data_IF_630082875702
#
_entry.id   IF_630082875702
#
_cell.length_a   1.000
_cell.length_b   1.000
_cell.length_c   1.000
_cell.angle_alpha   90.00
_cell.angle_beta   90.00
_cell.angle_gamma   90.00
#
_symmetry.space_group_name_H-M   'P 1'
#
loop_
_entity.id
_entity.type
_entity.pdbx_description
1 polymer ?
#
# COMPACT_ATOMS: atom_id res chain seq x y z
N UNK A 1 -18.93 -13.29 -21.89
CA UNK A 1 -20.19 -13.74 -22.62
C UNK A 1 -20.53 -15.14 -22.81
N UNK A 2 -19.47 -16.09 -22.81
CA UNK A 2 -19.29 -17.34 -22.39
C UNK A 2 -19.31 -18.20 -21.62
N UNK A 3 -19.58 -16.87 -20.16
CA UNK A 3 -20.21 -17.71 -18.68
C UNK A 3 -21.54 -17.59 -18.55
N UNK A 4 -22.14 -17.17 -19.48
CA UNK A 4 -23.58 -17.35 -18.86
C UNK A 4 -24.08 -15.83 -18.95
N UNK A 5 -23.30 -14.75 -18.34
CA UNK A 5 -23.32 -13.72 -17.74
C UNK A 5 -24.82 -12.65 -18.83
N UNK A 6 -25.70 -12.09 -18.33
CA UNK A 6 -25.91 -10.97 -19.08
C UNK A 6 -25.26 -9.62 -18.93
N UNK A 7 -25.73 -8.73 -19.71
CA UNK A 7 -25.35 -7.64 -19.74
C UNK A 7 -25.38 -6.77 -18.28
N UNK A 8 -24.43 -5.99 -17.65
CA UNK A 8 -24.31 -5.09 -16.87
C UNK A 8 -23.69 -6.06 -15.52
N UNK A 9 -23.73 -7.29 -15.44
CA UNK A 9 -23.55 -8.40 -14.82
C UNK A 9 -22.17 -8.51 -14.48
N UNK A 10 -21.70 -8.37 -13.26
CA UNK A 10 -20.11 -8.39 -12.81
C UNK A 10 -19.48 -9.79 -13.08
N UNK A 11 -18.26 -9.67 -12.78
CA UNK A 11 -17.63 -11.04 -12.91
C UNK A 11 -17.64 -11.67 -11.57
N UNK A 12 -17.32 -13.41 -11.81
CA UNK A 12 -16.67 -14.02 -10.08
C UNK A 12 -15.81 -13.56 -9.54
N UNK A 13 -15.96 -13.07 -8.39
CA UNK A 13 -14.61 -13.25 -7.62
C UNK A 13 -14.23 -13.94 -6.73
N UNK A 14 -13.24 -13.63 -6.30
CA UNK A 14 -12.96 -14.61 -4.48
C UNK A 14 -13.94 -15.22 -3.72
N UNK A 15 -14.56 -14.15 -3.69
CA UNK A 15 -15.21 -14.23 -2.36
C UNK A 15 -16.99 -15.00 -2.97
N UNK A 16 -17.19 -14.86 -3.82
CA UNK A 16 -17.90 -15.82 -4.74
C UNK A 16 -18.24 -17.56 -4.66
N UNK A 17 -16.71 -17.33 -3.90
CA UNK A 17 -16.19 -19.16 -4.32
C UNK A 17 -16.06 -19.53 -2.66
N UNK A 18 -16.26 -18.49 -1.77
CA UNK A 18 -16.28 -19.21 -0.20
C UNK A 18 -18.02 -19.63 0.20
N UNK A 19 -17.73 -20.58 0.81
CA UNK A 19 -18.95 -20.88 1.86
C UNK A 19 -20.28 -18.96 2.30
N UNK A 20 -20.77 -19.04 2.44
CA UNK A 20 -22.27 -17.72 2.76
C UNK A 20 -21.64 -16.83 3.93
N UNK A 21 -21.51 -17.96 4.88
CA UNK A 21 -20.88 -17.44 6.35
C UNK A 21 -19.15 -17.64 6.62
N UNK A 22 -18.93 -17.38 5.21
CA UNK A 22 -17.26 -17.01 5.86
C UNK A 22 -16.63 -15.82 7.13
N UNK A 23 -15.87 -15.88 7.53
CA UNK A 23 -15.73 -14.92 8.35
C UNK A 23 -14.19 -13.99 7.78
N UNK A 24 -14.67 -13.00 7.28
CA UNK A 24 -13.89 -11.72 6.58
C UNK A 24 -12.77 -11.56 7.52
N UNK A 25 -11.60 -11.38 7.47
CA UNK A 25 -10.62 -10.37 8.03
C UNK A 25 -9.55 -9.50 7.43
N UNK A 26 -9.64 -8.39 7.71
CA UNK A 26 -9.44 -7.35 6.83
C UNK A 26 -8.52 -6.29 7.54
N UNK A 27 -6.47 -6.62 6.94
CA UNK A 27 -5.78 -6.41 7.79
C UNK A 27 -5.53 -5.08 6.80
N UNK A 28 -4.99 -4.14 7.97
CA UNK A 28 -5.04 -2.51 7.67
C UNK A 28 -6.46 -2.34 7.23
N UNK A 29 -7.38 -2.46 7.73
CA UNK A 29 -8.83 -2.08 7.18
C UNK A 29 -8.68 -0.39 7.17
N UNK A 30 -7.99 0.42 8.05
CA UNK A 30 -8.20 2.00 7.82
C UNK A 30 -7.85 2.62 6.13
N UNK A 31 -7.07 1.62 5.66
CA UNK A 31 -6.43 1.47 4.35
C UNK A 31 -7.21 0.80 3.16
N UNK A 32 -7.45 -0.49 3.67
CA UNK A 32 -7.95 -1.49 2.49
C UNK A 32 -9.66 -1.50 2.48
N UNK A 33 -9.90 -0.69 3.25
CA UNK A 33 -11.66 -0.56 3.16
C UNK A 33 -11.79 0.64 1.51
N UNK A 34 -10.90 2.20 2.34
CA UNK A 34 -11.13 2.99 1.04
C UNK A 34 -10.99 2.48 -0.10
N UNK A 35 -9.74 2.12 -0.51
CA UNK A 35 -9.05 1.30 -1.79
C UNK A 35 -10.48 0.18 -1.85
N UNK A 36 -10.63 -0.62 -1.52
CA UNK A 36 -12.08 -1.21 -2.56
C UNK A 36 -12.75 -0.18 -2.34
N UNK A 37 -13.54 0.60 -1.42
CA UNK A 37 -14.36 1.66 -2.30
C UNK A 37 -14.46 1.94 -3.52
N UNK A 38 -13.08 2.87 -3.59
CA UNK A 38 -12.47 3.46 -4.96
C UNK A 38 -12.11 2.48 -6.18
N UNK A 39 -12.41 1.42 -6.30
CA UNK A 39 -11.78 0.62 -6.80
C UNK A 39 -12.65 0.73 -8.47
N UNK A 40 -13.74 0.64 -7.92
CA UNK A 40 -15.09 0.54 -9.01
C UNK A 40 -15.57 1.65 -10.06
N UNK A 41 -14.99 2.91 -9.05
CA UNK A 41 -14.96 4.39 -9.74
C UNK A 41 -13.99 4.76 -10.50
N UNK A 42 -12.81 4.26 -10.05
CA UNK A 42 -11.39 4.81 -10.63
C UNK A 42 -11.24 3.22 -11.69
N UNK A 43 -11.78 2.24 -11.91
CA UNK A 43 -11.81 1.37 -12.90
C UNK A 43 -12.78 1.73 -14.17
N UNK A 44 -13.92 2.46 -13.53
CA UNK A 44 -15.19 2.91 -14.57
C UNK A 44 -15.02 4.32 -15.48
N UNK A 45 -13.83 5.03 -14.70
CA UNK A 45 -13.36 6.49 -15.17
C UNK A 45 -12.34 5.93 -16.39
N UNK A 46 -11.89 5.39 -15.72
CA UNK A 46 -10.14 4.53 -17.29
C UNK A 46 -11.25 3.87 -18.61
N UNK A 47 -12.13 3.17 -18.18
CA UNK A 47 -12.74 2.34 -19.36
C UNK A 47 -14.05 3.60 -20.30
N UNK A 48 -14.32 4.19 -19.55
CA UNK A 48 -15.08 5.14 -19.83
C UNK A 48 -14.23 6.03 -21.01
N UNK A 49 -12.99 6.60 -21.13
CA UNK A 49 -12.50 6.87 -21.94
C UNK A 49 -11.95 5.82 -23.14
N UNK A 50 -11.34 4.83 -22.78
CA UNK A 50 -10.91 4.01 -23.29
C UNK A 50 -12.41 3.17 -24.45
N UNK A 51 -13.31 3.10 -24.16
CA UNK A 51 -14.87 2.98 -24.97
C UNK A 51 -14.86 3.82 -25.67
N UNK A 52 -15.41 5.18 -25.24
CA UNK A 52 -15.57 6.19 -26.01
C UNK A 52 -14.84 6.55 -27.07
N UNK A 53 -13.24 6.88 -27.01
CA UNK A 53 -12.40 6.60 -27.93
C UNK A 53 -12.38 5.45 -28.71
N UNK A 54 -13.18 4.49 -28.91
CA UNK A 54 -12.64 2.80 -29.88
C UNK A 54 -11.59 2.63 -29.21
N UNK A 55 -10.63 2.33 -28.24
CA UNK A 55 -9.99 1.36 -28.16
C UNK A 55 -10.11 0.47 -27.24
N UNK A 56 -11.72 0.04 -26.96
CA UNK A 56 -12.40 -0.68 -26.10
C UNK A 56 -13.89 -1.49 -26.58
N UNK A 57 -14.33 -2.02 -26.54
CA UNK A 57 -15.70 -2.62 -26.28
C UNK A 57 -16.62 -1.78 -25.48
N UNK A 58 -18.26 -1.39 -25.52
CA UNK A 58 -18.72 -1.51 -24.48
C UNK A 58 -19.04 -2.40 -23.03
N UNK A 59 -18.50 -3.85 -23.85
CA UNK A 59 -18.51 -5.12 -23.06
C UNK A 59 -17.45 -4.79 -21.81
N UNK A 60 -16.36 -4.09 -21.83
CA UNK A 60 -15.36 -3.72 -21.04
C UNK A 60 -15.46 -3.28 -19.71
N UNK A 61 -17.00 -2.77 -19.40
CA UNK A 61 -17.69 -2.33 -18.62
C UNK A 61 -18.18 -3.51 -18.00
N UNK A 62 -18.53 -4.23 -18.05
CA UNK A 62 -18.54 -5.56 -17.67
C UNK A 62 -17.89 -6.40 -16.75
N UNK A 63 -16.24 -6.55 -17.29
CA UNK A 63 -15.40 -6.54 -16.81
C UNK A 63 -14.87 -5.68 -15.41
N UNK A 64 -15.73 -5.74 -14.52
CA UNK A 64 -15.61 -4.93 -13.35
C UNK A 64 -15.43 -5.47 -12.36
N UNK A 65 -14.40 -4.79 -11.20
CA UNK A 65 -14.36 -5.05 -10.02
C UNK A 65 -16.27 -4.92 -9.25
N UNK A 66 -16.42 -5.73 -7.83
CA UNK A 66 -16.69 -4.89 -6.83
C UNK A 66 -17.46 -3.57 -6.85
N UNK A 67 -18.66 -3.38 -6.98
CA UNK A 67 -19.00 -1.87 -6.21
C UNK A 67 -18.89 -1.99 -4.59
N UNK A 68 -18.85 -0.89 -3.72
CA UNK A 68 -18.93 -0.87 -2.18
C UNK A 68 -19.77 -1.98 -1.83
N UNK A 69 -21.08 -1.64 -2.38
CA UNK A 69 -22.28 -2.05 -1.42
C UNK A 69 -22.57 -3.72 -2.25
N UNK A 70 -22.07 -4.17 -3.12
CA UNK A 70 -21.63 -5.52 -3.97
C UNK A 70 -20.66 -6.07 -2.88
N UNK A 71 -20.03 -5.66 -2.43
CA UNK A 71 -18.47 -5.90 -1.64
C UNK A 71 -19.37 -6.24 -0.24
N UNK A 72 -20.29 -5.35 0.38
CA UNK A 72 -20.56 -4.95 1.73
C UNK A 72 -21.84 -6.10 1.74
N UNK A 73 -22.30 -6.42 0.48
CA UNK A 73 -23.34 -7.50 0.86
C UNK A 73 -23.35 -8.55 0.90
N UNK A 74 -21.98 -9.05 0.63
CA UNK A 74 -21.35 -10.62 0.39
C UNK A 74 -20.68 -10.59 1.79
N UNK A 75 -20.41 -9.81 2.76
CA UNK A 75 -20.42 -9.99 4.54
C UNK A 75 -21.00 -9.79 5.09
N UNK A 76 -20.99 -11.30 5.54
CA UNK A 76 -21.93 -11.22 7.72
C UNK A 76 -20.81 -11.18 8.31
N UNK A 77 -19.37 -11.61 8.35
CA UNK A 77 -19.20 -11.62 9.87
C UNK A 77 -17.59 -10.87 9.48
N UNK A 78 -17.05 -10.16 10.04
CA UNK A 78 -15.82 -9.49 9.80
C UNK A 78 -14.99 -9.09 11.18
N UNK A 79 -13.74 -9.31 10.90
CA UNK A 79 -12.74 -8.60 12.01
C UNK A 79 -11.93 -7.85 11.49
N UNK A 80 -12.40 -6.08 11.67
CA UNK A 80 -11.34 -5.47 11.28
C UNK A 80 -10.03 -4.99 11.85
N UNK A 81 -8.83 -5.05 11.59
CA UNK A 81 -7.46 -4.99 12.08
C UNK A 81 -6.79 -3.89 11.64
N UNK A 82 -6.51 -2.52 12.42
CA UNK A 82 -6.18 -1.99 12.37
C UNK A 82 -5.28 -1.28 13.95
N UNK A 83 -4.04 -0.40 13.30
CA UNK A 83 -3.70 0.22 14.25
C UNK A 83 -4.27 1.63 14.50
N UNK A 84 -4.63 2.22 13.56
CA UNK A 84 -5.41 3.30 13.81
C UNK A 84 -6.58 3.38 13.15
N UNK A 85 -7.81 2.69 13.62
CA UNK A 85 -9.26 2.28 12.95
C UNK A 85 -10.18 3.65 12.50
N UNK A 86 -10.60 3.40 11.72
CA UNK A 86 -11.38 4.89 10.82
C UNK A 86 -12.74 5.21 11.17
N UNK A 87 -13.45 5.52 11.42
CA UNK A 87 -14.91 5.95 11.06
C UNK A 87 -16.00 4.80 10.51
N UNK A 88 -15.45 3.86 9.81
CA UNK A 88 -15.67 2.82 8.74
C UNK A 88 -16.14 1.77 9.73
N UNK A 89 -14.81 1.36 10.12
CA UNK A 89 -14.64 0.03 11.22
C UNK A 89 -15.44 0.72 12.86
N UNK A 90 -15.36 1.40 13.21
CA UNK A 90 -15.94 1.99 14.81
C UNK A 90 -17.43 1.80 14.07
N UNK A 91 -17.89 2.46 13.56
CA UNK A 91 -19.50 2.67 12.92
C UNK A 91 -19.71 0.88 12.83
N UNK A 92 -19.34 0.66 12.05
CA UNK A 92 -19.30 -1.16 11.64
C UNK A 92 -19.47 -2.26 13.12
N UNK A 93 -18.51 -1.68 14.01
CA UNK A 93 -18.12 -2.33 15.20
C UNK A 93 -19.10 -2.18 16.60
N UNK A 94 -20.01 -0.95 16.30
CA UNK A 94 -21.21 -0.37 16.98
C UNK A 94 -20.05 0.30 18.05
N UNK A 95 -18.75 0.77 18.10
CA UNK A 95 -17.84 1.28 18.69
C UNK A 95 -17.30 0.20 19.63
N UNK A 96 -17.35 -1.30 19.03
CA UNK A 96 -16.77 -2.57 20.33
C UNK A 96 -15.30 -2.50 19.73
N UNK A 97 -14.18 -2.29 20.23
CA UNK A 97 -13.04 -2.19 20.40
C UNK A 97 -12.48 -3.37 21.10
N UNK A 98 -11.31 -4.19 20.23
CA UNK A 98 -10.74 -5.22 21.31
C UNK A 98 -8.84 -4.53 21.10
N UNK A 99 -8.71 -3.93 21.89
CA UNK A 99 -7.42 -3.46 21.96
C UNK A 99 -6.15 -4.61 22.18
N UNK A 100 -5.39 -4.75 21.60
CA UNK A 100 -4.07 -5.54 21.66
C UNK A 100 -2.78 -4.73 21.91
N UNK A 101 -2.45 -4.28 23.26
CA UNK A 101 -1.13 -3.39 23.26
C UNK A 101 0.02 -4.45 23.82
N UNK A 102 0.46 -5.44 23.01
CA UNK A 102 1.44 -6.52 23.70
C UNK A 102 2.74 -5.86 22.37
N UNK A 103 3.57 -6.05 23.36
CA UNK A 103 4.92 -5.99 22.52
C UNK A 103 6.21 -6.83 22.86
N UNK A 104 5.88 -7.96 22.26
CA UNK A 104 6.36 -9.79 23.06
C UNK A 104 8.38 -9.30 22.67
N UNK A 105 8.67 -8.41 21.92
CA UNK A 105 9.95 -8.09 21.41
C UNK A 105 10.67 -7.25 22.89
N UNK A 106 10.17 -7.11 23.30
CA UNK A 106 10.54 -5.49 24.57
C UNK A 106 11.73 -4.80 23.98
N UNK A 107 11.68 -4.42 22.56
CA UNK A 107 12.48 -3.14 21.88
C UNK A 107 11.72 -2.04 22.10
N UNK A 108 12.33 -1.24 22.39
CA UNK A 108 12.02 0.11 22.70
C UNK A 108 11.42 1.03 21.33
N UNK A 109 10.62 1.84 20.99
CA UNK A 109 10.37 2.59 19.77
C UNK A 109 11.95 3.33 19.77
N UNK A 110 12.01 3.82 18.43
CA UNK A 110 13.69 4.29 18.41
C UNK A 110 13.49 5.91 18.63
N UNK A 111 14.22 6.45 19.09
CA UNK A 111 14.42 7.72 19.76
C UNK A 111 14.26 8.47 17.79
N UNK A 112 13.04 9.75 18.37
CA UNK A 112 12.90 10.52 16.85
C UNK A 112 12.99 11.73 17.54
N UNK A 113 13.60 12.26 16.73
CA UNK A 113 14.23 13.72 16.37
C UNK A 113 13.51 14.44 14.80
N UNK A 114 12.76 15.32 15.04
CA UNK A 114 12.53 16.52 13.84
C UNK A 114 13.01 17.51 13.99
N UNK A 115 13.97 17.63 12.77
CA UNK A 115 14.94 18.71 11.93
C UNK A 115 14.00 19.46 10.84
N UNK A 116 14.48 20.82 10.55
CA UNK A 116 13.89 21.48 9.54
C UNK A 116 14.33 20.62 8.25
N UNK A 117 13.49 21.58 7.27
CA UNK A 117 13.67 20.63 6.20
C UNK A 117 14.88 21.56 5.30
N UNK A 118 14.95 22.64 5.89
CA UNK A 118 16.13 23.76 5.26
C UNK A 118 17.72 22.92 5.15
N UNK A 119 18.33 23.02 4.33
CA UNK A 119 19.24 22.36 4.47
C UNK A 119 19.56 20.79 4.52
N UNK A 120 18.61 19.88 4.87
CA UNK A 120 17.97 18.65 5.04
C UNK A 120 19.11 17.93 4.11
N UNK A 121 19.67 17.99 3.34
CA UNK A 121 20.94 17.42 2.11
C UNK A 121 22.41 17.44 3.01
N UNK A 122 22.48 18.50 3.39
CA UNK A 122 23.33 19.30 3.77
C UNK A 122 23.90 18.39 5.38
N UNK A 123 22.58 18.44 6.20
CA UNK A 123 22.25 17.87 7.27
C UNK A 123 22.41 15.92 7.29
N UNK A 124 21.80 15.54 6.37
CA UNK A 124 21.73 14.13 6.15
C UNK A 124 23.14 13.78 5.78
N UNK A 125 24.13 14.43 4.48
CA UNK A 125 25.35 14.00 4.52
C UNK A 125 26.36 13.80 6.10
N UNK A 126 26.25 14.88 7.00
CA UNK A 126 26.46 14.67 8.10
C UNK A 126 26.17 13.70 9.43
N UNK A 127 25.00 13.11 9.23
CA UNK A 127 24.59 12.10 9.59
C UNK A 127 25.40 11.06 9.03
N UNK A 128 25.01 10.90 8.01
CA UNK A 128 25.39 9.51 7.07
C UNK A 128 26.96 9.53 7.44
N UNK A 129 27.74 10.33 7.49
CA UNK A 129 29.27 10.52 8.22
C UNK A 129 29.78 10.06 9.10
N UNK A 130 28.45 10.79 10.15
CA UNK A 130 28.78 10.56 11.84
C UNK A 130 28.70 8.66 11.80
N UNK A 131 27.45 8.56 11.32
CA UNK A 131 27.04 6.97 11.55
C UNK A 131 28.51 5.86 10.91
N UNK A 132 28.74 6.49 9.71
CA UNK A 132 29.48 5.58 8.77
C UNK A 132 30.16 5.42 10.02
N UNK A 133 31.49 6.31 10.55
CA UNK A 133 32.57 6.41 10.85
C UNK A 133 32.60 5.35 12.43
N UNK A 134 31.00 5.05 12.95
CA UNK A 134 30.20 3.94 14.07
C UNK A 134 30.41 2.32 13.30
N UNK A 135 30.55 2.58 12.11
CA UNK A 135 30.44 1.38 11.58
C UNK A 135 28.88 0.76 11.58
N UNK A 136 28.18 1.91 11.47
CA UNK A 136 26.55 2.29 11.66
C UNK A 136 26.01 2.20 9.85
N UNK A 137 24.63 1.46 9.97
CA UNK A 137 24.02 1.95 8.58
C UNK A 137 22.76 2.68 8.67
N UNK A 138 23.16 3.55 7.42
CA UNK A 138 21.60 4.49 7.28
C UNK A 138 20.75 3.65 6.35
N UNK A 139 19.61 4.00 6.56
CA UNK A 139 18.51 3.80 5.61
C UNK A 139 17.53 5.01 5.23
N UNK A 140 17.04 5.43 4.24
CA UNK A 140 16.77 7.10 4.40
C UNK A 140 15.59 6.59 2.83
N UNK A 141 14.30 6.96 3.35
CA UNK A 141 13.19 7.24 3.06
C UNK A 141 12.31 8.31 2.16
N UNK A 142 12.14 8.42 0.75
CA UNK A 142 12.06 9.10 0.20
C UNK A 142 10.27 9.03 -0.34
N UNK A 143 9.55 10.31 -0.56
CA UNK A 143 8.49 10.44 -1.16
C UNK A 143 7.86 10.14 -2.52
N UNK A 144 9.10 9.78 -3.24
CA UNK A 144 8.91 9.52 -4.72
C UNK A 144 10.31 8.42 -5.36
N UNK A 145 10.06 7.36 -5.75
CA UNK A 145 11.10 6.98 -6.92
C UNK A 145 12.03 7.93 -7.11
N UNK A 146 12.10 8.83 -8.09
CA UNK A 146 12.40 9.35 -8.55
C UNK A 146 13.76 10.58 -7.50
N UNK A 147 13.36 10.57 -6.48
CA UNK A 147 13.99 11.57 -5.55
C UNK A 147 14.73 10.41 -4.80
N UNK A 148 14.21 8.94 -4.74
CA UNK A 148 15.44 7.88 -4.35
C UNK A 148 16.83 7.62 -5.33
N UNK A 149 16.24 8.18 -6.50
CA UNK A 149 17.73 7.76 -7.97
C UNK A 149 18.27 8.68 -7.63
N UNK A 150 17.56 9.98 -7.36
CA UNK A 150 18.62 11.35 -7.63
C UNK A 150 19.14 11.56 -6.34
N UNK A 151 18.88 11.15 -5.09
CA UNK A 151 19.31 11.25 -4.13
C UNK A 151 20.63 10.40 -3.93
N UNK A 152 20.75 9.09 -4.53
CA UNK A 152 21.75 8.08 -4.49
C UNK A 152 22.60 8.68 -5.44
N UNK A 153 22.57 8.67 -6.59
CA UNK A 153 23.28 9.44 -7.42
C UNK A 153 24.18 10.93 -6.83
N UNK A 154 23.75 11.21 -5.85
CA UNK A 154 24.29 12.71 -5.47
C UNK A 154 25.28 12.38 -4.19
N UNK A 155 24.50 11.15 -3.59
CA UNK A 155 25.54 10.64 -2.29
C UNK A 155 26.69 9.97 -3.44
N UNK A 156 26.39 8.97 -4.04
CA UNK A 156 27.62 8.39 -4.88
C UNK A 156 28.77 9.51 -5.49
N UNK A 157 28.25 10.59 -5.72
CA UNK A 157 29.31 11.72 -6.23
C UNK A 157 29.79 12.68 -5.25
N UNK A 158 29.40 12.20 -3.96
CA UNK A 158 29.95 12.60 -2.57
C UNK A 158 31.10 11.30 -2.12
N UNK A 159 31.32 10.49 -2.96
CA UNK A 159 32.08 9.15 -2.04
C UNK A 159 31.13 8.59 -0.86
N UNK A 160 30.05 8.59 -1.02
CA UNK A 160 29.07 7.67 0.21
C UNK A 160 28.88 6.57 -0.81
N UNK A 161 28.56 5.14 -0.31
CA UNK A 161 28.23 4.02 -1.17
C UNK A 161 26.98 4.11 -0.07
N UNK A 162 26.04 4.15 -1.20
CA UNK A 162 24.34 4.09 -1.11
C UNK A 162 24.06 3.47 -2.58
N UNK A 163 22.91 2.63 -2.38
CA UNK A 163 21.74 1.96 -3.34
C UNK A 163 20.51 2.61 -3.08
N UNK A 164 19.36 2.35 -3.88
CA UNK A 164 18.20 2.60 -3.57
C UNK A 164 17.37 1.51 -4.40
N UNK A 165 16.14 1.30 -3.41
CA UNK A 165 15.40 0.56 -3.76
C UNK A 165 14.08 0.81 -3.80
N UNK A 166 13.24 0.41 -4.86
CA UNK A 166 11.67 1.23 -5.13
C UNK A 166 11.11 -0.24 -6.14
N UNK A 167 9.80 -0.31 -6.09
CA UNK A 167 8.55 -1.23 -6.65
C UNK A 167 9.85 -1.77 -8.43
N UNK A 168 10.45 -0.89 -8.92
CA UNK A 168 10.87 -1.42 -10.48
C UNK A 168 12.06 -2.04 -10.11
N UNK A 169 12.58 -2.40 -9.09
CA UNK A 169 14.17 -3.20 -8.97
C UNK A 169 13.87 -4.29 -9.37
N UNK A 170 14.44 -5.16 -9.77
CA UNK A 170 14.21 -6.56 -9.78
C UNK A 170 14.51 -7.54 -8.61
N UNK A 171 13.05 -8.52 -8.74
CA UNK A 171 13.33 -8.83 -6.83
C UNK A 171 14.67 -9.79 -6.40
N UNK A 172 15.47 -10.23 -6.82
CA UNK A 172 16.64 -10.55 -7.25
C UNK A 172 18.07 -9.49 -6.67
N UNK A 173 17.93 -8.61 -7.31
CA UNK A 173 18.69 -7.28 -7.31
C UNK A 173 18.07 -6.78 -5.60
N UNK A 174 17.16 -6.45 -5.29
CA UNK A 174 16.52 -6.38 -4.16
C UNK A 174 17.60 -7.20 -2.68
N UNK A 175 17.42 -8.09 -3.22
CA UNK A 175 18.24 -9.47 -1.97
C UNK A 175 19.21 -9.14 -2.13
N UNK A 176 20.02 -8.67 -3.54
CA UNK A 176 21.55 -8.47 -3.27
C UNK A 176 22.19 -7.50 -2.18
N UNK A 177 21.38 -5.99 -2.83
CA UNK A 177 20.83 -4.52 -2.34
C UNK A 177 21.06 -4.70 -0.81
N UNK A 178 19.71 -5.42 -0.29
CA UNK A 178 19.67 -5.84 1.53
C UNK A 178 21.15 -6.50 2.41
N UNK A 179 21.97 -7.77 1.02
CA UNK A 179 22.62 -8.16 1.50
C UNK A 179 24.20 -7.52 1.66
N UNK A 180 24.07 -6.49 0.74
CA UNK A 180 25.31 -5.64 0.97
C UNK A 180 25.21 -4.50 1.46
N UNK A 181 23.96 -4.04 2.25
CA UNK A 181 23.75 -3.23 3.97
C UNK A 181 24.49 -3.87 4.95
#
# INVERSE_FOLDING_TARGET
>A
YFDGRHEGERPYCLLDFFPKDFLLVVDESHVSIPQIGAMYGGDRARKKNLVEYGFRLPAAFDNRPLTFEEFHSMIHQAIYVSATPADYELRESEGVVVEQLIRPTGLLDPEIEVRPSENQIDDLLDEILTRTHRDERVLITTLTKRMAEELTEFLLNHNVKAAYIHSDVATLDRVKIMNDL
#
